data_IF_626478567745
#
_entry.id   IF_626478567745
#
_cell.length_a   1.000
_cell.length_b   1.000
_cell.length_c   1.000
_cell.angle_alpha   90.00
_cell.angle_beta   90.00
_cell.angle_gamma   90.00
#
_symmetry.space_group_name_H-M   'P 1'
#
loop_
_entity.id
_entity.type
_entity.pdbx_description
1 polymer ?
#
# COMPACT_ATOMS: atom_id res chain seq x y z
N UNK A 1 23.47 12.89 21.52
CA UNK A 1 22.83 12.01 21.53
C UNK A 1 21.57 13.20 22.27
N UNK A 2 20.49 13.58 21.32
CA UNK A 2 19.12 14.11 21.79
C UNK A 2 17.97 14.57 20.94
N UNK A 3 18.44 14.09 19.65
CA UNK A 3 17.17 13.56 19.04
C UNK A 3 16.09 12.50 19.17
N UNK A 4 16.29 11.75 20.12
CA UNK A 4 15.57 11.01 20.70
C UNK A 4 14.07 11.06 21.49
N UNK A 5 14.69 12.50 22.18
CA UNK A 5 13.81 12.83 23.33
C UNK A 5 12.58 13.81 23.01
N UNK A 6 13.22 14.80 22.11
CA UNK A 6 12.47 15.90 21.38
C UNK A 6 11.11 14.76 20.50
N UNK A 7 11.48 13.30 20.13
CA UNK A 7 10.38 12.71 19.24
C UNK A 7 9.40 12.24 20.46
N UNK A 8 9.38 12.61 21.10
CA UNK A 8 8.26 11.89 22.60
C UNK A 8 7.38 12.31 22.95
N UNK A 9 7.30 13.84 22.38
CA UNK A 9 6.15 14.93 23.06
C UNK A 9 4.68 14.19 22.28
N UNK A 10 3.39 14.38 23.44
CA UNK A 10 2.34 13.93 23.12
C UNK A 10 1.97 15.04 21.73
N UNK A 11 1.52 15.00 20.99
CA UNK A 11 0.55 15.44 19.66
C UNK A 11 -1.19 15.97 20.20
N UNK A 12 -1.49 17.17 20.34
CA UNK A 12 -2.50 17.56 20.27
C UNK A 12 -3.64 17.64 19.25
N UNK A 13 -4.44 16.92 19.13
CA UNK A 13 -5.35 16.60 17.66
C UNK A 13 -6.11 18.10 17.04
N UNK A 14 -6.14 18.58 16.19
CA UNK A 14 -6.71 19.75 16.11
C UNK A 14 -7.74 20.09 15.54
N UNK A 15 -8.95 18.89 15.48
CA UNK A 15 -10.11 18.61 15.20
C UNK A 15 -10.75 18.39 16.44
N UNK A 16 -10.36 17.38 18.01
CA UNK A 16 -11.20 17.36 18.98
C UNK A 16 -10.04 17.30 19.96
N UNK A 17 -9.32 18.49 20.35
CA UNK A 17 -8.05 18.68 21.03
C UNK A 17 -7.58 17.96 22.04
N UNK A 18 -8.06 16.59 21.36
CA UNK A 18 -7.34 15.11 21.72
C UNK A 18 -6.27 14.56 22.41
N UNK A 19 -5.52 14.27 23.23
CA UNK A 19 -4.05 13.73 23.44
C UNK A 19 -3.54 12.11 22.29
N UNK A 20 -2.52 12.60 21.69
CA UNK A 20 -2.30 11.47 21.21
C UNK A 20 -0.73 10.84 21.35
N UNK A 21 -0.17 9.75 21.12
CA UNK A 21 1.25 9.71 21.09
C UNK A 21 1.79 10.08 20.05
N UNK A 22 3.08 10.44 20.32
CA UNK A 22 4.11 11.02 19.71
C UNK A 22 3.90 10.19 17.93
N UNK A 23 4.10 10.57 17.03
CA UNK A 23 4.05 10.03 15.91
C UNK A 23 2.36 8.94 15.38
N UNK A 24 1.67 8.96 15.95
CA UNK A 24 0.66 8.55 15.66
C UNK A 24 -0.04 9.23 14.17
N UNK A 25 -0.51 8.29 13.31
CA UNK A 25 -0.90 8.81 12.06
C UNK A 25 -2.00 9.43 11.69
N UNK A 26 -2.91 9.51 12.72
CA UNK A 26 -4.55 9.52 13.09
C UNK A 26 -4.99 9.36 14.22
N UNK A 27 -5.42 10.35 15.06
CA UNK A 27 -6.16 10.87 15.90
C UNK A 27 -6.88 9.51 16.12
N UNK A 28 -6.80 9.21 17.79
CA UNK A 28 -7.36 7.61 18.71
C UNK A 28 -8.80 7.97 19.19
N UNK A 29 -9.07 9.18 19.29
CA UNK A 29 -10.59 9.70 19.34
C UNK A 29 -11.42 10.04 18.38
N UNK A 30 -10.85 10.70 17.55
CA UNK A 30 -11.86 11.39 16.20
C UNK A 30 -11.64 10.95 14.47
N UNK A 31 -10.57 9.98 15.04
CA UNK A 31 -10.08 9.11 13.79
C UNK A 31 -9.29 10.05 12.49
N UNK A 32 -8.89 11.59 12.45
CA UNK A 32 -9.13 12.45 11.98
C UNK A 32 -7.12 12.20 12.02
N UNK A 33 -6.69 12.63 10.36
CA UNK A 33 -5.07 12.47 10.08
C UNK A 33 -4.36 13.58 11.20
N UNK A 34 -3.52 13.33 11.38
CA UNK A 34 -2.79 13.79 12.22
C UNK A 34 -1.23 14.34 11.27
N UNK A 35 -1.70 14.74 10.76
CA UNK A 35 -0.24 15.29 9.35
C UNK A 35 0.96 15.82 9.78
N UNK A 36 1.95 15.06 10.37
CA UNK A 36 3.42 15.21 10.22
C UNK A 36 3.85 14.04 10.37
N UNK A 37 3.94 12.93 8.78
CA UNK A 37 4.73 11.95 8.67
C UNK A 37 5.61 12.55 7.80
N UNK A 38 6.58 12.73 8.08
CA UNK A 38 7.82 13.35 6.71
C UNK A 38 7.35 12.79 5.35
N UNK A 39 7.92 13.34 3.94
CA UNK A 39 7.19 13.25 2.71
C UNK A 39 7.08 12.03 2.44
N UNK A 40 6.19 11.22 2.16
CA UNK A 40 5.66 9.85 1.89
C UNK A 40 7.23 9.78 0.65
N UNK A 41 7.76 8.17 1.20
CA UNK A 41 8.50 7.76 0.07
C UNK A 41 7.55 7.68 -1.17
N UNK A 42 8.19 8.30 -2.40
CA UNK A 42 7.58 8.09 -3.78
C UNK A 42 6.99 6.43 -4.06
N UNK A 43 6.14 6.19 -3.96
CA UNK A 43 5.82 4.85 -4.38
C UNK A 43 6.51 4.78 -5.94
N UNK A 44 7.65 4.32 -6.19
CA UNK A 44 7.52 3.87 -7.64
C UNK A 44 6.66 2.80 -7.84
N UNK A 45 5.95 3.61 -9.13
CA UNK A 45 5.04 2.48 -9.41
C UNK A 45 5.37 1.30 -9.76
N UNK A 46 5.02 -0.04 -8.89
CA UNK A 46 4.90 -1.07 -9.58
C UNK A 46 4.78 -1.02 -11.05
N UNK A 47 5.60 -2.16 -11.92
CA UNK A 47 5.74 -2.75 -13.18
C UNK A 47 4.45 -3.12 -13.48
N UNK A 48 3.92 -2.65 -14.27
CA UNK A 48 2.59 -3.14 -14.50
C UNK A 48 2.84 -4.24 -15.78
N UNK A 49 2.47 -5.55 -15.28
CA UNK A 49 2.28 -7.08 -16.42
C UNK A 49 1.63 -6.67 -17.03
N UNK A 50 2.02 -6.38 -18.44
CA UNK A 50 1.30 -6.07 -19.72
C UNK A 50 0.68 -7.40 -20.19
N UNK A 51 -0.67 -7.82 -20.28
CA UNK A 51 -0.97 -8.97 -20.83
C UNK A 51 -0.24 -9.44 -21.93
N UNK A 52 0.34 -10.42 -21.92
CA UNK A 52 1.00 -11.02 -22.88
C UNK A 52 -0.03 -11.86 -23.72
N UNK A 53 -0.53 -10.80 -24.75
CA UNK A 53 -1.19 -11.61 -25.90
C UNK A 53 -0.52 -11.98 -27.04
N UNK A 54 -1.07 -14.05 -26.79
CA UNK A 54 -0.65 -14.53 -27.46
C UNK A 54 -0.40 -14.48 -29.16
N UNK A 55 0.74 -14.65 -29.80
CA UNK A 55 0.75 -14.25 -31.45
C UNK A 55 -0.91 -15.18 -32.00
N UNK A 56 -1.42 -14.63 -33.13
CA UNK A 56 -1.85 -14.63 -34.23
C UNK A 56 -1.41 -16.16 -34.88
N UNK A 57 -1.98 -18.02 -34.57
CA UNK A 57 -1.55 -18.75 -35.61
C UNK A 57 -0.96 -19.99 -35.23
N UNK A 58 -1.22 -20.59 -33.95
CA UNK A 58 -0.89 -21.63 -33.90
C UNK A 58 -2.38 -22.34 -33.27
N UNK A 59 -2.92 -23.41 -34.07
CA UNK A 59 -4.04 -24.06 -33.98
C UNK A 59 -3.58 -25.21 -32.74
N UNK A 60 -4.44 -25.30 -31.96
CA UNK A 60 -4.39 -25.70 -30.93
C UNK A 60 -4.82 -27.25 -30.96
N UNK A 61 -3.49 -27.95 -30.69
CA UNK A 61 -3.44 -29.52 -30.76
C UNK A 61 -4.49 -30.23 -30.17
N UNK A 62 -5.53 -30.51 -31.00
CA UNK A 62 -6.87 -31.52 -30.38
C UNK A 62 -5.86 -32.82 -30.50
N UNK A 63 -6.16 -33.84 -29.18
CA UNK A 63 -5.64 -34.63 -28.69
C UNK A 63 -6.49 -35.51 -28.86
N UNK A 64 -6.22 -36.59 -30.11
CA UNK A 64 -7.07 -37.34 -30.82
C UNK A 64 -6.99 -38.89 -29.55
N UNK A 65 -8.24 -38.84 -29.55
CA UNK A 65 -9.17 -39.94 -28.14
C UNK A 65 -8.95 -41.09 -29.29
N UNK A 66 -8.32 -42.46 -28.80
CA UNK A 66 -8.69 -43.47 -29.63
C UNK A 66 -10.36 -44.51 -29.65
N UNK A 67 -10.50 -44.84 -30.50
CA UNK A 67 -12.19 -45.02 -30.53
C UNK A 67 -12.35 -46.44 -29.89
N UNK A 68 -12.96 -47.07 -29.32
CA UNK A 68 -13.37 -48.40 -29.04
C UNK A 68 -13.64 -49.35 -30.08
N UNK A 69 -13.09 -50.57 -30.43
CA UNK A 69 -12.94 -52.03 -30.66
C UNK A 69 -13.61 -52.66 -30.25
#
# INVERSE_FOLDING_TARGET
>A
MSQLLLSALPVVCPNCDGYNPPRSATCVLCGQALEKAAPAPRQTPAPVMRPVTPPPGRPAAVASFPRPG
#
